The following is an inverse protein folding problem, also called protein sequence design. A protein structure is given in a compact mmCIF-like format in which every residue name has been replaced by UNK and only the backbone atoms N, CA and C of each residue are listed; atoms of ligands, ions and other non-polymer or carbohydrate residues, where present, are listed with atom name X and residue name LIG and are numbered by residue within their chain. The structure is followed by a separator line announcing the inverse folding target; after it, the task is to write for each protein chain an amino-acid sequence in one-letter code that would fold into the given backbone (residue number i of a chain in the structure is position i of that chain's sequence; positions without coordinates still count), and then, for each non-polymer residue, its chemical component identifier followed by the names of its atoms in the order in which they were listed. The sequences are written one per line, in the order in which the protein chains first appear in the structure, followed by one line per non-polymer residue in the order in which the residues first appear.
data_IF_818449826786
#
_entry.id   IF_818449826786
#
_cell.length_a   1.000
_cell.length_b   1.000
_cell.length_c   1.000
_cell.angle_alpha   90.00
_cell.angle_beta   90.00
_cell.angle_gamma   90.00
#
_symmetry.space_group_name_H-M   'P 1'
#
loop_
_entity.id
_entity.type
_entity.pdbx_description
1 polymer ?
#
# COMPACT_ATOMS: atom_id res chain seq x y z
N UNK A 1 10.03 4.22 1.65
CA UNK A 1 8.80 5.16 1.07
C UNK A 1 8.74 5.16 -0.66
N UNK A 2 10.58 5.34 -1.37
CA UNK A 2 10.43 5.78 -2.55
C UNK A 2 9.90 4.54 -3.25
N UNK A 3 10.33 2.99 -2.53
CA UNK A 3 10.01 1.84 -3.53
C UNK A 3 8.44 2.00 -3.70
N UNK A 4 7.69 2.15 -2.81
CA UNK A 4 6.34 1.96 -2.85
C UNK A 4 5.56 3.20 -4.03
N UNK A 5 6.55 4.65 -4.20
CA UNK A 5 5.95 5.37 -5.28
C UNK A 5 6.47 4.74 -6.16
N UNK A 6 7.61 4.53 -6.47
CA UNK A 6 7.80 3.78 -8.02
C UNK A 6 6.86 2.45 -8.05
N UNK A 7 6.60 1.29 -7.30
CA UNK A 7 4.92 1.01 -7.34
C UNK A 7 3.80 1.43 -7.85
N UNK A 8 3.62 2.50 -7.37
CA UNK A 8 2.43 2.94 -7.82
C UNK A 8 1.99 3.35 -8.95
N UNK A 9 3.77 3.64 -9.53
CA UNK A 9 3.66 3.75 -11.37
C UNK A 9 3.17 2.53 -11.83
N UNK A 10 2.77 1.70 -11.37
CA UNK A 10 2.71 0.27 -11.68
C UNK A 10 0.52 0.08 -12.07
N UNK A 11 0.40 0.89 -11.31
CA UNK A 11 -0.98 0.87 -10.68
C UNK A 11 -2.21 0.94 -11.98
N UNK A 12 -2.47 -0.19 -12.12
CA UNK A 12 -3.81 -0.06 -13.26
C UNK A 12 -4.81 0.45 -13.18
N UNK A 13 -5.36 1.20 -12.24
CA UNK A 13 -6.48 2.03 -11.41
C UNK A 13 -6.43 3.34 -12.10
N UNK A 14 -7.73 3.74 -12.31
CA UNK A 14 -7.71 5.54 -12.92
C UNK A 14 -7.82 6.42 -11.93
N UNK A 15 -8.61 5.76 -10.71
CA UNK A 15 -8.92 6.98 -9.97
C UNK A 15 -7.43 7.29 -8.97
N UNK A 16 -6.55 6.36 -8.78
CA UNK A 16 -5.61 6.77 -7.34
C UNK A 16 -4.98 5.29 -7.32
N UNK A 17 -3.51 6.17 -8.11
CA UNK A 17 -2.34 5.20 -7.86
C UNK A 17 -1.41 4.35 -6.22
N UNK A 18 -1.85 3.77 -5.91
CA UNK A 18 -0.97 3.45 -4.71
C UNK A 18 -0.09 2.23 -4.92
N UNK A 19 0.60 2.03 -4.04
CA UNK A 19 2.27 1.32 -3.85
C UNK A 19 2.04 1.06 -2.30
N UNK A 20 2.56 -0.19 -2.10
CA UNK A 20 2.85 -0.74 -0.98
C UNK A 20 3.99 -1.71 -0.90
N UNK A 21 5.03 -1.69 0.25
CA UNK A 21 6.25 -2.34 0.72
C UNK A 21 5.87 -3.09 2.07
N UNK A 22 6.26 -4.10 2.24
CA UNK A 22 6.12 -4.98 3.71
C UNK A 22 7.47 -4.92 3.92
N UNK A 23 8.11 -4.80 4.96
CA UNK A 23 9.93 -4.56 5.36
C UNK A 23 9.77 -5.56 7.08
N UNK A 24 10.77 -5.74 7.25
CA UNK A 24 10.83 -6.96 7.92
C UNK A 24 11.88 -7.45 8.49
N UNK A 25 12.81 -6.69 9.35
CA UNK A 25 13.95 -6.99 9.64
C UNK A 25 15.20 -6.05 9.20
N UNK A 26 14.65 -5.28 8.63
CA UNK A 26 15.18 -4.38 7.55
C UNK A 26 15.45 -4.35 5.98
N UNK A 27 14.23 -5.67 5.57
CA UNK A 27 14.42 -6.11 4.28
C UNK A 27 12.95 -6.33 3.54
N UNK A 28 12.88 -5.76 2.18
CA UNK A 28 11.56 -5.74 1.86
C UNK A 28 11.18 -7.16 1.72
N UNK A 29 10.16 -7.92 2.05
CA UNK A 29 9.59 -9.29 1.77
C UNK A 29 8.66 -9.35 0.98
N UNK A 30 7.89 -7.88 1.19
CA UNK A 30 6.73 -8.14 -0.20
C UNK A 30 6.32 -6.92 -0.50
N UNK A 31 5.89 -6.53 -1.96
CA UNK A 31 5.51 -5.27 -2.60
C UNK A 31 4.09 -5.21 -3.31
N UNK A 32 2.96 -4.07 -3.15
CA UNK A 32 2.17 -4.07 -4.03
C UNK A 32 1.90 -3.04 -4.69
N UNK A 33 0.84 -3.43 -5.54
CA UNK A 33 0.40 -1.75 -6.23
C UNK A 33 -1.00 -2.05 -6.80
N UNK A 34 -1.32 -0.84 -6.44
CA UNK A 34 -3.22 -1.40 -7.04
C UNK A 34 -3.71 -1.76 -8.08
N UNK A 35 -4.52 -2.40 -8.50
CA UNK A 35 -4.56 -2.95 -9.56
C UNK A 35 -5.78 -3.87 -9.61
N UNK A 36 -6.80 -4.80 -11.11
CA UNK A 36 -7.20 -5.67 -10.95
C UNK A 36 -6.75 -7.23 -10.68
N UNK A 37 -7.43 -7.89 -10.74
CA UNK A 37 -7.17 -8.85 -10.24
C UNK A 37 -6.35 -9.88 -11.51
N UNK A 38 -5.22 -10.49 -11.03
CA UNK A 38 -4.31 -11.21 -12.31
C UNK A 38 -4.89 -11.62 -13.20
N UNK A 39 -4.65 -11.38 -14.36
CA UNK A 39 -5.37 -12.35 -15.69
C UNK A 39 -6.77 -11.32 -16.06
N UNK A 40 -7.47 -10.68 -15.13
CA UNK A 40 -8.95 -9.90 -15.66
C UNK A 40 -8.34 -8.83 -16.65
N UNK A 41 -9.30 -8.18 -16.75
CA UNK A 41 -8.94 -6.57 -17.29
C UNK A 41 -9.55 -5.50 -16.64
N UNK A 42 -8.21 -4.30 -16.97
CA UNK A 42 -7.78 -3.79 -15.68
C UNK A 42 -8.90 -2.58 -16.08
N UNK A 43 -8.75 -1.53 -15.01
CA UNK A 43 -9.71 -0.27 -15.05
C UNK A 43 -9.54 0.57 -15.84
N UNK A 44 -7.43 0.85 -16.71
CA UNK A 44 -7.43 1.59 -17.51
C UNK A 44 -7.84 1.03 -19.50
N UNK A 45 -8.02 -0.66 -19.45
CA UNK A 45 -8.75 -0.67 -20.25
C UNK A 45 -10.72 -0.74 -20.77
N UNK A 46 -10.77 -1.11 -19.38
CA UNK A 46 -12.54 -1.25 -19.32
C UNK A 46 -13.47 -0.22 -18.37
N UNK A 47 -12.39 0.64 -17.80
CA UNK A 47 -12.83 1.39 -16.55
C UNK A 47 -13.78 1.25 -15.33
N UNK A 48 -13.87 1.38 -14.73
CA UNK A 48 -13.97 1.75 -12.95
C UNK A 48 -14.98 0.65 -13.06
N UNK A 49 -15.32 -0.04 -12.16
CA UNK A 49 -16.87 -0.80 -11.44
C UNK A 49 -17.13 0.18 -9.93
N UNK A 50 -17.47 1.09 -10.37
CA UNK A 50 -17.91 1.34 -8.76
C UNK A 50 -19.24 1.55 -8.45
N UNK A 51 -19.01 0.94 -7.10
CA UNK A 51 -20.56 0.89 -6.19
C UNK A 51 -20.40 1.76 -5.20
N UNK A 52 -21.11 2.41 -3.88
CA UNK A 52 -21.32 3.14 -3.31
C UNK A 52 -19.74 4.19 -3.10
N UNK A 53 -19.22 4.76 -4.13
CA UNK A 53 -18.49 5.61 -4.21
C UNK A 53 -16.76 4.60 -4.45
N UNK A 54 -16.88 3.30 -4.07
CA UNK A 54 -15.55 2.75 -4.49
C UNK A 54 -15.76 1.90 -5.55
N UNK A 55 -14.19 2.08 -6.48
CA UNK A 55 -14.06 0.91 -7.15
C UNK A 55 -14.06 -0.78 -6.58
N UNK A 56 -14.84 -1.55 -7.01
CA UNK A 56 -15.29 -2.95 -6.42
C UNK A 56 -13.84 -3.90 -7.36
N UNK A 57 -13.23 -3.01 -8.53
CA UNK A 57 -12.40 -4.15 -9.41
C UNK A 57 -10.98 -3.97 -9.24
N UNK A 58 -10.90 -2.85 -8.50
CA UNK A 58 -8.97 -2.93 -7.97
C UNK A 58 -8.96 -3.78 -6.50
N UNK A 59 -7.69 -4.42 -6.54
CA UNK A 59 -7.56 -5.19 -5.38
C UNK A 59 -6.28 -4.02 -4.87
N UNK A 60 -6.54 -3.84 -3.58
CA UNK A 60 -5.56 -2.69 -3.03
C UNK A 60 -3.80 -2.54 -3.29
N UNK A 61 -3.39 -2.07 -2.83
CA UNK A 61 -1.95 -2.40 -2.90
C UNK A 61 -1.32 -3.39 -1.18
N UNK A 62 -1.96 -2.91 -0.42
CA UNK A 62 -1.85 -3.62 0.78
C UNK A 62 -2.55 -4.90 0.92
N UNK A 63 -3.07 -5.08 -0.04
CA UNK A 63 -3.95 -6.12 -0.18
C UNK A 63 -3.10 -7.15 -1.13
N UNK A 64 -2.73 -6.90 -1.88
CA UNK A 64 -1.64 -7.30 -2.94
C UNK A 64 -0.19 -8.19 -2.27
N UNK A 65 -0.10 -6.96 -1.50
CA UNK A 65 1.31 -6.98 -0.60
C UNK A 65 1.24 -8.38 0.25
N UNK A 66 0.17 -8.34 1.29
CA UNK A 66 -0.43 -9.31 2.15
C UNK A 66 -0.40 -10.84 1.15
N UNK A 67 -1.29 -10.81 0.38
CA UNK A 67 -1.45 -12.00 -0.64
C UNK A 67 -0.12 -12.17 -1.67
N UNK A 68 0.56 -11.59 -1.90
CA UNK A 68 2.08 -11.78 -1.80
C UNK A 68 2.69 -12.57 -0.96
N UNK A 69 2.61 -12.28 0.35
CA UNK A 69 3.42 -13.13 1.53
C UNK A 69 2.17 -14.36 2.08
N UNK A 70 1.16 -14.63 1.90
CA UNK A 70 0.42 -15.75 1.61
C UNK A 70 0.67 -16.54 1.00
N UNK A 71 1.33 -16.16 -0.75
CA UNK A 71 1.34 -17.43 -1.65
C UNK A 71 2.75 -17.83 -1.31
N UNK A 72 3.71 -17.36 -0.73
CA UNK A 72 4.63 -17.70 -0.64
C UNK A 72 5.36 -18.17 0.65
N UNK A 73 3.89 -18.11 1.95
CA UNK A 73 4.44 -18.70 2.92
C UNK A 73 4.84 -17.66 3.97
N UNK A 74 5.27 -17.00 3.75
CA UNK A 74 6.21 -15.88 4.55
C UNK A 74 4.72 -14.84 5.40
N UNK A 75 5.31 -15.03 6.60
CA UNK A 75 4.79 -14.39 7.90
C UNK A 75 5.12 -12.41 8.26
N UNK A 76 4.18 -11.89 7.65
CA UNK A 76 3.88 -10.76 8.24
C UNK A 76 3.94 -9.86 9.89
N UNK A 77 3.88 -10.87 10.68
CA UNK A 77 4.17 -10.46 11.87
C UNK A 77 5.75 -9.92 12.06
N UNK A 78 5.08 -9.20 13.07
CA UNK A 78 6.02 -7.61 13.54
C UNK A 78 6.91 -6.57 12.05
N UNK A 79 5.96 -6.81 11.47
CA UNK A 79 6.78 -6.26 10.29
C UNK A 79 6.48 -4.66 10.01
N UNK A 80 6.56 -3.76 9.17
CA UNK A 80 6.18 -2.74 9.01
C UNK A 80 5.89 -2.29 7.41
N UNK A 81 4.32 -1.69 7.33
CA UNK A 81 3.93 -1.57 5.85
C UNK A 81 4.87 0.03 5.50
N UNK A 82 5.19 0.41 4.47
CA UNK A 82 4.85 1.61 3.98
C UNK A 82 4.19 1.52 2.51
N UNK A 83 3.27 2.28 2.62
CA UNK A 83 1.93 3.22 1.54
C UNK A 83 2.01 4.63 1.23
N UNK A 84 2.18 4.44 -0.05
CA UNK A 84 2.24 5.84 -0.71
C UNK A 84 1.01 6.67 -0.09
N UNK A 85 -0.14 6.01 0.51
CA UNK A 85 -1.42 6.57 1.05
C UNK A 85 -2.34 6.15 2.30
N UNK A 86 -2.28 6.69 2.83
CA UNK A 86 -3.39 6.57 4.29
C UNK A 86 -4.19 5.22 4.00
N UNK A 87 -3.87 4.13 4.78
CA UNK A 87 -4.60 2.89 4.30
C UNK A 87 -5.94 2.92 4.67
N UNK A 88 -7.27 2.58 4.05
CA UNK A 88 -8.64 2.44 4.26
C UNK A 88 -9.30 1.45 5.40
N UNK A 89 -10.15 1.77 6.19
CA UNK A 89 -10.55 0.57 7.03
C UNK A 89 -10.18 -0.66 6.55
N UNK A 90 -10.50 -1.37 5.39
CA UNK A 90 -10.03 -2.85 5.04
C UNK A 90 -8.64 -3.14 4.98
N UNK A 91 -8.15 -2.35 4.60
CA UNK A 91 -6.66 -2.15 4.55
C UNK A 91 -5.97 -2.53 5.74
N UNK A 92 -6.27 -1.51 6.64
CA UNK A 92 -5.33 -1.21 8.01
C UNK A 92 -6.27 -2.28 8.57
N UNK A 93 -7.64 -3.21 8.31
CA UNK A 93 -7.81 -3.90 9.31
C UNK A 93 -6.96 -5.41 9.04
N UNK A 94 -7.02 -5.77 8.00
CA UNK A 94 -5.88 -6.48 7.23
C UNK A 94 -4.42 -6.57 7.85
N UNK A 95 -4.68 -5.39 7.47
CA UNK A 95 -2.51 -5.14 8.21
C UNK A 95 -2.32 -5.52 9.80
N UNK A 96 -3.32 -5.03 10.01
CA UNK A 96 -3.00 -5.06 11.82
C UNK A 96 -3.44 -7.13 11.99
N UNK A 97 -4.46 -7.41 11.52
CA UNK A 97 -4.84 -8.77 11.36
C UNK A 97 -3.29 -9.44 11.31
N UNK A 98 -2.41 -9.08 9.90
CA UNK A 98 -1.57 -9.89 9.70
C UNK A 98 -0.39 -9.98 10.71
N UNK A 99 -0.06 -9.18 11.61
CA UNK A 99 0.50 -8.71 12.53
C UNK A 99 1.55 -7.30 12.30
N UNK A 100 1.39 -7.04 11.43
CA UNK A 100 2.05 -5.44 11.04
C UNK A 100 1.85 -4.54 12.54
N UNK A 101 3.18 -3.95 12.61
CA UNK A 101 3.53 -3.21 14.20
C UNK A 101 3.55 -2.07 13.71
N UNK A 102 3.99 -1.18 12.70
CA UNK A 102 3.81 -0.06 12.48
C UNK A 102 3.22 0.17 10.22
N UNK A 103 2.61 1.44 10.86
CA UNK A 103 1.96 1.97 8.85
C UNK A 103 2.90 3.26 9.02
N UNK A 104 3.32 3.24 8.07
CA UNK A 104 4.51 4.32 7.25
C UNK A 104 3.40 5.36 5.84
N UNK A 105 3.09 6.28 5.85
CA UNK A 105 2.42 6.46 4.75
C UNK A 105 2.60 8.48 4.45
N UNK A 106 2.57 8.47 2.79
CA UNK A 106 2.96 9.34 2.36
C UNK A 106 1.90 10.44 2.41
N UNK A 107 0.76 10.13 1.53
CA UNK A 107 -0.59 11.60 1.60
C UNK A 107 -1.70 10.75 2.44
N UNK A 108 -2.28 11.97 3.45
CA UNK A 108 -3.45 11.76 3.77
C UNK A 108 -4.89 11.15 2.95
N UNK A 109 -5.75 10.43 2.86
CA UNK A 109 -6.93 10.06 2.32
C UNK A 109 -8.33 9.79 3.33
N UNK A 110 -8.88 9.21 3.13
CA UNK A 110 -10.29 9.19 4.01
C UNK A 110 -9.48 8.85 5.78
N UNK A 111 -9.52 9.89 6.77
CA UNK A 111 -9.11 9.24 8.16
C UNK A 111 -10.35 9.25 8.75
N UNK A 112 -10.63 7.71 8.99
CA UNK A 112 -11.68 6.82 9.65
C UNK A 112 -11.91 7.29 11.11
N UNK A 113 -12.46 7.64 12.38
CA UNK A 113 -12.43 7.53 13.35
C UNK A 113 -12.13 6.02 13.93
N UNK A 114 -12.79 5.56 13.22
CA UNK A 114 -12.35 3.91 13.57
C UNK A 114 -11.17 3.23 13.45
N UNK A 115 -10.92 3.77 12.16
CA UNK A 115 -9.44 3.16 11.84
C UNK A 115 -8.19 3.90 13.23
N UNK A 116 -8.23 5.18 13.71
CA UNK A 116 -7.52 5.46 14.60
C UNK A 116 -7.72 5.08 16.30
N UNK A 117 -8.91 4.41 16.27
CA UNK A 117 -9.09 3.88 17.56
C UNK A 117 -8.55 2.20 17.52
N UNK A 118 -8.81 1.75 16.09
CA UNK A 118 -8.04 0.44 15.98
C UNK A 118 -6.56 0.43 16.54
N UNK A 119 -6.21 1.12 15.29
CA UNK A 119 -4.49 1.70 15.84
C UNK A 119 -4.14 1.79 17.28
N UNK A 120 -4.88 2.53 17.86
CA UNK A 120 -4.53 2.54 19.62
C UNK A 120 -4.92 1.26 20.33
N UNK A 121 -6.13 0.76 20.12
CA UNK A 121 -6.59 -0.58 20.75
C UNK A 121 -5.29 -1.22 20.35
N UNK A 122 -4.80 -1.87 19.42
CA UNK A 122 -3.66 -2.45 19.14
C UNK A 122 -2.19 -2.21 19.55
N UNK A 123 -2.09 -1.08 20.12
CA UNK A 123 -0.97 -0.40 19.79
C UNK A 123 0.33 -0.35 18.65
N UNK A 124 -0.47 -0.09 17.56
CA UNK A 124 0.31 -0.06 16.27
C UNK A 124 0.61 1.01 16.28
N UNK A 125 1.47 2.09 15.37
CA UNK A 125 2.00 3.34 15.39
C UNK A 125 1.85 3.44 14.22
N UNK A 126 1.49 4.64 13.82
CA UNK A 126 0.96 5.54 12.34
C UNK A 126 1.75 6.33 12.02
N UNK A 127 1.99 6.65 11.02
CA UNK A 127 3.42 7.73 10.94
C UNK A 127 3.15 8.62 9.76
N UNK A 128 3.19 9.89 9.42
CA UNK A 128 3.22 10.39 8.06
C UNK A 128 4.65 10.71 7.58
N UNK A 129 5.33 9.89 6.72
CA UNK A 129 6.48 9.99 5.72
C UNK A 129 6.53 11.44 4.98
N UNK A 130 7.41 12.12 5.24
CA UNK A 130 7.75 13.17 4.48
C UNK A 130 8.60 12.95 3.40
N UNK A 131 8.34 12.61 2.16
CA UNK A 131 9.00 12.68 0.96
C UNK A 131 9.16 14.16 0.20
N UNK A 132 10.71 14.15 0.10
CA UNK A 132 10.97 15.69 -0.76
C UNK A 132 11.38 15.49 -1.96
N UNK A 133 11.04 16.32 -2.96
CA UNK A 133 11.70 16.30 -4.06
C UNK A 133 13.38 16.39 -4.06
N UNK A 134 14.16 16.64 -3.17
CA UNK A 134 15.44 16.10 -3.06
C UNK A 134 15.48 14.84 -2.88
N UNK A 135 14.55 14.27 -2.12
CA UNK A 135 15.07 12.80 -1.60
C UNK A 135 14.71 11.90 -3.25
N UNK A 136 14.17 12.34 -3.72
CA UNK A 136 13.84 11.52 -5.18
C UNK A 136 15.34 12.03 -6.22
N UNK A 137 15.33 13.14 -6.04
CA UNK A 137 16.59 13.82 -7.07
C UNK A 137 17.69 13.17 -6.75
N UNK A 138 18.03 12.51 -5.30
CA UNK A 138 19.12 11.27 -4.98
C UNK A 138 19.47 10.57 -6.09
N UNK A 139 18.32 10.20 -6.74
CA UNK A 139 17.97 8.95 -7.55
C UNK A 139 18.20 9.85 -9.33
N UNK A 140 19.80 9.42 -9.53
CA UNK A 140 20.01 9.45 -10.95
C UNK A 140 19.50 8.48 -11.69
N UNK A 141 18.31 8.53 -11.87
CA UNK A 141 17.63 7.76 -12.86
C UNK A 141 18.61 7.49 -14.59
N UNK A 142 19.30 8.79 -14.52
CA UNK A 142 19.58 8.80 -16.06
C UNK A 142 20.58 8.16 -16.62
N UNK A 143 22.04 7.58 -15.25
CA UNK A 143 22.61 7.02 -14.90
C UNK A 143 22.50 5.26 -15.16
N UNK A 144 21.36 4.96 -15.19
CA UNK A 144 20.51 3.68 -15.70
C UNK A 144 20.30 2.99 -17.01
N UNK A 145 20.17 3.95 -17.36
CA UNK A 145 19.81 4.23 -19.25
C UNK A 145 20.71 4.33 -20.25
#
# INVERSE_FOLDING_TARGET
MIQAIMLAARSTCTRLHVGAVVVKDGRIIASGYNGSVSGTPHCTEVGDLVVDGHCIRAVHAEQNALMQLAKMGISADGAQVFVTDFPCVHCTKLLLQAGITKINYLRNYHNDDFVTNLLQVKNVSIEQVVATKADLQKIDFAAYL
#
